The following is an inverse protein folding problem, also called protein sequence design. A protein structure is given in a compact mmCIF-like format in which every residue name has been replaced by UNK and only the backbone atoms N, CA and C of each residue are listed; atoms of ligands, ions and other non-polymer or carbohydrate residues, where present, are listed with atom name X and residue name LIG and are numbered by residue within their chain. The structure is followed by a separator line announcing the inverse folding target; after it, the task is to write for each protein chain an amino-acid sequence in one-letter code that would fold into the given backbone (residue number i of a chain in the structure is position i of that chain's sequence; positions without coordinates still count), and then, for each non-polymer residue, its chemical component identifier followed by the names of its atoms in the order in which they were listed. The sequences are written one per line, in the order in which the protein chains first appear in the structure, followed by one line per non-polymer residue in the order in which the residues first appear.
data_IF_892819585942
#
_entry.id   IF_892819585942
#
_cell.length_a   1.000
_cell.length_b   1.000
_cell.length_c   1.000
_cell.angle_alpha   90.00
_cell.angle_beta   90.00
_cell.angle_gamma   90.00
#
_symmetry.space_group_name_H-M   'P 1'
#
loop_
_entity.id
_entity.type
_entity.pdbx_description
1 polymer ?
#
# COMPACT_ATOMS: atom_id res chain seq x y z
N UNK A 1 17.32 -15.32 14.83
CA UNK A 1 16.60 -14.41 15.24
C UNK A 1 15.06 -14.52 15.05
N UNK A 2 14.37 -14.72 15.21
CA UNK A 2 12.76 -14.99 15.50
C UNK A 2 12.29 -14.07 14.54
N UNK A 3 11.96 -12.64 15.15
CA UNK A 3 11.53 -11.60 14.41
C UNK A 3 12.13 -11.34 13.17
N UNK A 4 13.69 -11.35 13.38
CA UNK A 4 14.30 -11.10 12.38
C UNK A 4 13.90 -11.95 10.92
N UNK A 5 13.32 -13.31 10.98
CA UNK A 5 13.39 -13.84 10.16
C UNK A 5 11.77 -13.82 9.32
N UNK A 6 11.19 -13.62 10.28
CA UNK A 6 9.61 -13.53 10.36
C UNK A 6 9.17 -11.92 9.73
N UNK A 7 10.71 -11.39 9.79
CA UNK A 7 10.27 -10.28 8.93
C UNK A 7 10.81 -10.22 7.64
N UNK A 8 11.77 -11.11 7.62
CA UNK A 8 12.21 -10.97 6.13
C UNK A 8 11.19 -11.79 5.17
N UNK A 9 10.81 -12.97 5.89
CA UNK A 9 9.66 -13.51 4.82
C UNK A 9 8.42 -13.13 4.86
N UNK A 10 8.03 -11.78 5.42
CA UNK A 10 6.98 -10.62 5.25
C UNK A 10 7.53 -9.70 4.23
N UNK A 11 8.72 -9.57 4.08
CA UNK A 11 8.89 -8.49 3.03
C UNK A 11 9.28 -9.19 1.73
N UNK A 12 9.42 -10.72 1.66
CA UNK A 12 9.88 -11.55 0.48
C UNK A 12 8.57 -11.26 0.01
N UNK A 13 7.45 -11.87 0.21
CA UNK A 13 5.96 -11.52 0.00
C UNK A 13 5.63 -10.77 -0.40
N UNK A 14 5.77 -9.28 0.10
CA UNK A 14 5.39 -8.07 -0.56
C UNK A 14 6.40 -7.50 -1.41
N UNK A 15 7.75 -8.26 -1.76
CA UNK A 15 8.28 -8.04 -2.97
C UNK A 15 7.85 -8.45 -4.14
N UNK A 16 7.00 -9.23 -4.01
CA UNK A 16 6.49 -9.91 -5.38
C UNK A 16 4.93 -9.74 -5.08
N UNK A 17 4.27 -9.44 -4.42
CA UNK A 17 3.03 -8.46 -4.82
C UNK A 17 3.06 -6.97 -5.02
N UNK A 18 1.61 -7.31 -6.21
CA UNK A 18 1.49 -6.04 -7.21
C UNK A 18 0.21 -5.11 -6.62
N UNK A 19 0.04 -6.03 -5.75
CA UNK A 19 -1.48 -5.72 -5.01
C UNK A 19 -1.23 -5.18 -3.94
N UNK A 20 -2.47 -4.35 -3.52
CA UNK A 20 -2.38 -3.83 -1.90
C UNK A 20 -3.34 -5.00 -1.29
N UNK A 21 -2.99 -6.04 -0.58
CA UNK A 21 -3.64 -6.36 0.42
C UNK A 21 -3.44 -6.40 1.78
N UNK A 22 -4.73 -7.26 2.33
CA UNK A 22 -4.83 -6.81 3.66
C UNK A 22 -3.84 -7.84 4.64
N UNK A 23 -3.61 -7.51 6.03
CA UNK A 23 -2.94 -8.81 6.40
C UNK A 23 -3.39 -9.90 6.76
N UNK A 24 -4.74 -9.92 7.05
CA UNK A 24 -5.07 -11.12 6.68
C UNK A 24 -4.91 -12.25 5.37
N UNK A 25 -4.96 -11.47 4.33
CA UNK A 25 -4.52 -11.93 2.67
C UNK A 25 -3.09 -12.75 2.85
N UNK A 26 -2.11 -11.16 3.22
CA UNK A 26 -1.16 -11.67 3.65
C UNK A 26 -0.86 -12.93 4.75
N UNK A 27 -1.11 -12.84 5.46
CA UNK A 27 -1.02 -14.02 6.42
C UNK A 27 -1.45 -15.47 5.69
N UNK A 28 -2.66 -15.31 5.12
CA UNK A 28 -3.40 -16.58 4.51
C UNK A 28 -2.19 -17.37 3.47
N UNK A 29 -1.10 -16.01 2.47
CA UNK A 29 -0.36 -16.56 1.85
C UNK A 29 1.09 -16.80 2.45
N UNK A 30 1.44 -16.58 3.34
CA UNK A 30 2.79 -17.21 4.01
C UNK A 30 2.17 -18.48 4.64
N UNK A 31 0.89 -19.08 5.13
CA UNK A 31 0.29 -20.02 5.98
C UNK A 31 0.78 -20.86 4.42
N UNK A 32 0.20 -20.99 3.06
CA UNK A 32 0.48 -21.53 2.09
C UNK A 32 1.55 -21.81 1.70
N UNK A 33 2.44 -21.34 2.19
CA UNK A 33 4.07 -20.66 1.69
C UNK A 33 4.67 -21.73 3.13
N UNK A 34 4.13 -21.99 4.46
CA UNK A 34 4.31 -22.97 4.80
C UNK A 34 5.01 -22.38 5.92
N UNK A 35 5.00 -20.94 6.22
CA UNK A 35 5.73 -20.00 7.02
C UNK A 35 4.51 -19.93 8.31
N UNK A 36 5.18 -20.43 9.75
CA UNK A 36 4.44 -20.56 10.82
C UNK A 36 4.29 -19.34 11.60
N UNK A 37 3.74 -17.99 10.91
CA UNK A 37 4.04 -16.40 11.29
C UNK A 37 2.16 -16.59 11.55
N UNK A 38 1.88 -16.13 13.33
CA UNK A 38 0.59 -15.37 13.39
C UNK A 38 0.27 -14.40 12.84
N UNK A 39 -1.37 -14.20 12.78
CA UNK A 39 -1.59 -13.15 11.86
C UNK A 39 -1.52 -11.93 13.29
N UNK A 40 -1.00 -11.84 14.42
CA UNK A 40 -0.91 -10.83 15.29
C UNK A 40 0.25 -10.39 14.67
N UNK A 41 1.34 -11.07 14.27
CA UNK A 41 2.50 -10.74 14.24
C UNK A 41 2.86 -10.03 12.61
N UNK A 42 1.75 -10.81 11.89
CA UNK A 42 1.88 -9.84 10.19
C UNK A 42 1.65 -8.61 10.54
N UNK A 43 0.22 -8.59 11.53
CA UNK A 43 -0.38 -7.39 11.53
C UNK A 43 1.03 -6.15 12.24
N UNK A 44 1.47 -6.35 13.41
CA UNK A 44 2.31 -5.78 13.90
C UNK A 44 3.36 -5.28 12.89
N UNK A 45 4.01 -6.51 12.29
CA UNK A 45 5.45 -5.82 11.27
C UNK A 45 5.17 -5.04 9.98
N UNK A 46 3.73 -5.48 9.61
CA UNK A 46 2.95 -4.32 8.54
C UNK A 46 3.18 -3.24 9.42
N UNK A 47 2.46 -2.67 10.06
CA UNK A 47 2.44 -1.29 11.33
C UNK A 47 3.81 -0.81 11.39
N UNK A 48 4.70 -1.92 11.84
CA UNK A 48 6.34 -1.49 12.14
C UNK A 48 6.75 -0.64 10.67
N UNK A 49 6.76 -1.50 9.48
CA UNK A 49 6.94 -0.92 7.94
C UNK A 49 6.48 0.07 7.51
N UNK A 50 4.74 0.35 7.88
CA UNK A 50 4.27 1.48 7.89
C UNK A 50 4.49 2.99 8.15
N UNK A 51 5.16 2.38 9.43
CA UNK A 51 5.66 3.84 9.95
C UNK A 51 7.27 3.72 10.10
N UNK A 52 7.80 3.16 9.48
CA UNK A 52 9.28 3.83 8.77
C UNK A 52 9.16 3.27 7.08
N UNK A 53 8.06 3.66 6.15
CA UNK A 53 7.74 4.55 5.29
C UNK A 53 8.36 2.78 4.41
N UNK A 54 8.09 1.82 4.53
CA UNK A 54 8.85 0.41 3.75
C UNK A 54 7.40 -0.17 2.94
N UNK A 55 6.29 -0.19 3.80
CA UNK A 55 5.21 -0.09 3.12
C UNK A 55 4.22 0.90 2.98
N UNK A 56 2.98 1.54 1.61
CA UNK A 56 2.09 2.26 1.99
C UNK A 56 0.65 1.56 2.32
N UNK A 57 -0.12 1.94 3.10
CA UNK A 57 -1.12 1.55 3.87
C UNK A 57 -2.36 2.55 2.86
N UNK A 58 -3.43 2.13 2.65
CA UNK A 58 -4.84 2.27 2.22
C UNK A 58 -5.94 1.56 3.12
N UNK A 59 -6.57 2.54 3.02
CA UNK A 59 -8.64 1.80 3.37
C UNK A 59 -9.28 1.60 2.24
N UNK A 60 -9.38 0.47 2.49
CA UNK A 60 -10.27 0.17 1.16
C UNK A 60 -11.86 0.49 1.25
N UNK A 61 -13.12 0.04 0.39
CA UNK A 61 -14.27 0.31 0.48
C UNK A 61 -14.61 -0.03 2.10
N UNK A 62 -14.09 -1.06 2.48
CA UNK A 62 -14.57 -1.58 4.00
C UNK A 62 -14.60 -1.16 5.47
N UNK A 63 -13.57 -0.58 4.74
CA UNK A 63 -12.37 0.38 5.85
C UNK A 63 -11.48 -0.73 6.51
N UNK A 64 -10.70 -1.50 5.89
CA UNK A 64 -10.07 -2.45 6.41
C UNK A 64 -8.77 -1.89 5.56
N UNK A 65 -7.81 -1.96 6.36
CA UNK A 65 -6.20 -1.85 6.03
C UNK A 65 -5.53 -2.63 5.05
N UNK A 66 -4.95 -2.11 3.93
CA UNK A 66 -4.36 -2.95 3.15
C UNK A 66 -3.13 -1.58 2.77
N UNK A 67 -1.85 -3.04 2.19
CA UNK A 67 -0.56 -2.60 2.64
C UNK A 67 0.17 -3.26 1.36
N UNK A 68 0.69 -2.48 0.60
CA UNK A 68 1.80 -2.56 -0.80
C UNK A 68 3.20 -2.16 -0.34
N UNK A 69 3.99 -2.83 -0.50
CA UNK A 69 5.47 -1.81 -0.67
C UNK A 69 5.61 -1.39 -2.00
N UNK A 70 6.33 0.07 -2.11
CA UNK A 70 6.02 0.82 -3.00
C UNK A 70 7.74 1.46 -3.19
N UNK A 71 7.75 2.17 -4.26
CA UNK A 71 8.82 2.90 -4.08
C UNK A 71 9.57 3.84 -3.55
N UNK A 72 10.55 4.21 -3.07
CA UNK A 72 10.59 5.04 -2.32
C UNK A 72 10.33 6.49 -3.12
N UNK A 73 10.63 7.57 -1.94
CA UNK A 73 10.17 8.46 -2.58
C UNK A 73 8.31 8.74 -3.01
N UNK A 74 8.15 10.13 -3.65
CA UNK A 74 6.86 11.07 -3.36
C UNK A 74 6.37 10.20 -4.69
N UNK A 75 4.81 9.36 -4.49
CA UNK A 75 4.59 8.50 -5.59
C UNK A 75 2.59 8.68 -4.91
N UNK A 76 2.18 8.38 -5.98
CA UNK A 76 0.66 8.21 -5.83
C UNK A 76 0.16 6.76 -6.54
N UNK A 77 -0.79 6.42 -6.12
CA UNK A 77 -1.24 5.15 -6.69
C UNK A 77 -2.53 5.25 -7.83
N UNK A 78 -2.85 4.39 -8.47
CA UNK A 78 -4.13 4.13 -9.56
C UNK A 78 -4.58 2.47 -8.81
N UNK A 79 -5.62 2.29 -7.88
CA UNK A 79 -6.03 1.35 -6.85
C UNK A 79 -7.50 0.67 -7.78
N UNK A 80 -6.81 -0.64 -8.31
CA UNK A 80 -8.21 -0.91 -8.33
C UNK A 80 -9.27 -1.53 -6.80
N UNK A 81 -10.48 -0.90 -6.98
CA UNK A 81 -11.55 -1.26 -6.07
C UNK A 81 -11.62 -2.41 -5.53
N UNK A 82 -11.42 -3.54 -6.45
CA UNK A 82 -11.86 -4.73 -6.91
C UNK A 82 -11.24 -5.83 -5.96
N UNK A 83 -9.82 -5.94 -6.88
CA UNK A 83 -8.66 -7.17 -6.55
C UNK A 83 -7.44 -6.07 -5.92
N UNK A 84 -7.35 -4.88 -5.53
CA UNK A 84 -6.51 -4.40 -5.11
C UNK A 84 -4.93 -3.87 -5.66
N UNK A 85 -5.07 -4.47 -7.10
CA UNK A 85 -4.07 -4.43 -8.13
C UNK A 85 -3.88 -2.67 -7.93
N UNK A 86 -2.60 -2.43 -8.33
CA UNK A 86 -2.34 -0.94 -7.75
C UNK A 86 -1.07 -0.68 -8.88
N UNK A 87 -1.24 1.23 -9.50
CA UNK A 87 0.10 1.04 -10.22
C UNK A 87 0.48 2.59 -9.62
N UNK A 88 1.69 2.72 -9.40
CA UNK A 88 2.46 3.89 -9.14
C UNK A 88 2.47 4.86 -10.00
N UNK A 89 1.97 5.99 -10.11
CA UNK A 89 2.11 6.94 -10.87
C UNK A 89 2.66 8.43 -10.56
N UNK A 90 3.30 9.01 -11.01
CA UNK A 90 3.20 10.60 -10.94
C UNK A 90 2.72 11.68 -11.21
N UNK A 91 2.70 12.56 -10.23
CA UNK A 91 1.14 13.39 -11.19
C UNK A 91 2.09 14.75 -10.30
N UNK A 92 2.74 15.41 -11.09
CA UNK A 92 4.32 16.29 -11.41
C UNK A 92 2.77 17.79 -11.80
N UNK A 93 1.95 17.48 -12.39
CA UNK A 93 0.89 18.71 -12.19
C UNK A 93 -0.08 19.09 -10.77
N UNK A 94 -0.21 17.51 -10.16
CA UNK A 94 -1.19 17.60 -9.06
C UNK A 94 0.19 17.89 -8.26
N UNK A 95 1.62 17.99 -7.80
CA UNK A 95 2.55 18.52 -6.76
C UNK A 95 2.60 20.10 -6.74
N UNK A 96 3.02 20.28 -8.54
CA UNK A 96 2.98 21.84 -8.51
C UNK A 96 1.68 22.44 -8.10
N UNK A 97 0.46 22.26 -8.11
CA UNK A 97 -0.53 23.02 -7.71
C UNK A 97 -0.98 22.94 -6.37
N UNK A 98 -0.04 21.97 -5.81
CA UNK A 98 -0.43 21.99 -3.89
C UNK A 98 0.64 22.70 -3.48
N UNK A 99 1.92 22.93 -4.55
CA UNK A 99 2.93 23.35 -3.62
C UNK A 99 2.62 25.29 -4.00
N UNK A 100 2.05 25.38 -5.48
CA UNK A 100 1.86 26.92 -5.55
C UNK A 100 0.64 27.43 -4.71
N UNK A 101 -0.60 26.40 -4.40
CA UNK A 101 -1.61 27.00 -3.23
C UNK A 101 -1.48 26.97 -2.22
N UNK A 102 -0.24 26.44 -1.31
CA UNK A 102 0.43 26.14 0.06
C UNK A 102 0.84 27.91 0.02
N UNK A 103 1.92 27.74 -1.30
CA UNK A 103 2.71 29.54 -0.53
C UNK A 103 2.03 30.83 -1.24
N UNK A 104 0.67 30.42 -1.78
CA UNK A 104 -0.01 31.50 -1.87
C UNK A 104 -0.89 31.85 -0.81
N UNK A 105 -1.04 31.37 -0.21
CA UNK A 105 -1.78 31.04 1.53
C UNK A 105 -1.18 31.55 2.75
N UNK A 106 0.34 31.39 2.41
CA UNK A 106 1.46 31.26 3.09
C UNK A 106 1.17 29.73 4.42
N UNK A 107 0.99 28.91 4.18
CA UNK A 107 1.49 27.53 4.54
C UNK A 107 2.36 26.93 4.37
N UNK A 108 3.11 26.10 5.17
CA UNK A 108 4.19 25.66 5.48
C UNK A 108 4.16 23.90 6.22
N UNK A 109 5.19 23.50 5.81
CA UNK A 109 5.20 22.03 6.08
C UNK A 109 4.29 21.03 5.54
N UNK A 110 3.62 21.86 4.04
CA UNK A 110 2.67 21.13 3.93
C UNK A 110 2.94 19.56 3.12
N UNK A 111 1.63 18.47 3.40
CA UNK A 111 1.71 17.31 2.84
C UNK A 111 0.53 17.69 1.77
N UNK A 112 0.55 15.78 1.08
CA UNK A 112 -0.81 15.87 0.47
C UNK A 112 -0.84 14.15 0.37
N UNK A 113 -1.76 13.89 -0.41
CA UNK A 113 -2.22 12.54 -0.54
C UNK A 113 -3.13 12.69 -1.47
N UNK A 114 -3.24 12.11 -2.82
CA UNK A 114 -3.90 11.64 -3.65
C UNK A 114 -3.82 10.08 -3.99
N UNK A 115 -4.97 9.56 -3.91
CA UNK A 115 -5.14 8.25 -4.44
C UNK A 115 -6.56 7.98 -5.65
N UNK A 116 -5.75 7.23 -6.55
CA UNK A 116 -7.57 7.52 -7.60
C UNK A 116 -7.67 5.87 -7.61
N UNK A 117 -9.32 6.02 -7.85
CA UNK A 117 -9.72 4.57 -7.39
C UNK A 117 -10.79 4.19 -9.12
N UNK A 118 -10.39 2.81 -9.11
CA UNK A 118 -11.50 2.37 -10.29
C UNK A 118 -10.90 0.78 -9.84
N UNK A 119 -11.46 0.72 -11.23
CA UNK A 119 -11.34 -1.05 -11.89
C UNK A 119 -10.54 -1.09 -13.13
N UNK A 120 -9.24 -2.11 -12.34
CA UNK A 120 -8.89 -2.47 -13.33
C UNK A 120 -9.18 -3.31 -14.19
N UNK A 121 -8.88 -3.34 -15.71
CA UNK A 121 -9.37 -3.82 -16.71
C UNK A 121 -9.92 -4.68 -16.97
N UNK A 122 -9.24 -5.90 -15.99
CA UNK A 122 -9.37 -7.13 -16.01
C UNK A 122 -10.95 -7.27 -15.11
N UNK A 123 -10.96 -6.72 -14.11
CA UNK A 123 -12.28 -6.26 -13.08
C UNK A 123 -13.72 -5.28 -14.22
N UNK A 124 -13.06 -4.72 -14.74
CA UNK A 124 -14.20 -4.02 -15.89
C UNK A 124 -14.91 -5.16 -16.61
N UNK A 125 -13.98 -5.68 -17.18
CA UNK A 125 -14.37 -7.07 -18.08
C UNK A 125 -15.53 -8.18 -16.78
N UNK A 126 -14.77 -8.20 -16.40
CA UNK A 126 -16.16 -9.64 -15.44
C UNK A 126 -16.68 -8.49 -14.80
N UNK A 127 -17.34 -7.77 -14.41
CA UNK A 127 -18.40 -6.82 -14.31
C UNK A 127 -19.13 -6.78 -15.31
N UNK A 128 -19.20 -6.88 -16.54
CA UNK A 128 -20.26 -7.06 -17.43
C UNK A 128 -21.18 -8.27 -17.64
#
# INVERSE_FOLDING_TARGET
MRSTRQRAAITALLQRTDEFKSAQDLHDELKRDGEGIGLTTVYRTLQSMSTSGEVDVLRNDTGESVYRRCSDGHHHHLVCQSCGFAVEVQAGAVEKWATDIAEEHGFTEVHHTVEVFGFCSRCTAERR
#
